data_IF_300982424878
#
_entry.id   IF_300982424878
#
_cell.length_a   1.000
_cell.length_b   1.000
_cell.length_c   1.000
_cell.angle_alpha   90.00
_cell.angle_beta   90.00
_cell.angle_gamma   90.00
#
_symmetry.space_group_name_H-M   'P 1'
#
loop_
_entity.id
_entity.type
_entity.pdbx_description
1 polymer ?
#
# COMPACT_ATOMS: atom_id res chain seq x y z
N UNK A 1 -15.88 23.70 8.14
CA UNK A 1 -16.47 22.64 7.78
C UNK A 1 -15.46 21.27 7.66
N UNK A 2 -15.67 20.57 8.11
CA UNK A 2 -14.62 19.08 8.23
C UNK A 2 -15.39 18.63 6.90
N UNK A 3 -14.78 18.51 5.86
CA UNK A 3 -15.38 18.00 4.75
C UNK A 3 -15.50 16.38 4.99
N UNK A 4 -16.65 15.75 4.48
CA UNK A 4 -16.94 14.63 4.62
C UNK A 4 -15.65 13.33 4.14
N UNK A 5 -14.90 12.99 4.83
CA UNK A 5 -14.00 12.08 3.95
C UNK A 5 -14.71 10.70 4.23
N UNK A 6 -15.85 10.56 4.80
CA UNK A 6 -16.03 9.23 5.48
C UNK A 6 -16.73 7.67 4.92
N UNK A 7 -17.27 8.42 3.48
CA UNK A 7 -17.99 6.97 2.93
C UNK A 7 -16.85 5.92 2.14
N UNK A 8 -15.89 6.23 1.55
CA UNK A 8 -15.46 5.04 0.72
C UNK A 8 -13.77 4.87 0.87
N UNK A 9 -13.11 5.10 2.35
CA UNK A 9 -11.81 5.07 2.46
C UNK A 9 -11.18 3.99 3.21
N UNK A 10 -10.80 2.92 2.20
CA UNK A 10 -10.19 1.41 2.59
C UNK A 10 -9.44 1.90 3.89
N UNK A 11 -9.56 0.93 5.08
CA UNK A 11 -9.05 0.98 6.27
C UNK A 11 -7.85 1.12 6.16
N UNK A 12 -6.99 2.00 6.86
CA UNK A 12 -5.65 2.65 7.13
C UNK A 12 -4.72 2.99 6.01
N UNK A 13 -5.93 3.83 4.85
CA UNK A 13 -5.97 3.79 3.94
C UNK A 13 -5.58 5.73 4.22
N UNK A 14 -5.88 6.16 5.07
CA UNK A 14 -5.97 8.04 5.38
C UNK A 14 -4.77 8.01 4.96
N UNK A 15 -3.85 8.11 4.94
CA UNK A 15 -2.31 8.48 4.74
C UNK A 15 -1.48 7.68 3.84
N UNK A 16 -2.10 6.84 2.89
CA UNK A 16 -1.56 5.20 2.39
C UNK A 16 -1.67 5.64 0.74
N UNK A 17 -1.19 4.91 0.07
CA UNK A 17 -1.32 4.90 -1.36
C UNK A 17 -1.96 2.92 -1.29
N UNK A 18 -3.02 2.41 -1.75
CA UNK A 18 -3.66 1.58 -1.08
C UNK A 18 -3.93 0.81 -2.83
N UNK A 19 -3.54 -0.31 -3.25
CA UNK A 19 -4.02 -1.00 -4.66
C UNK A 19 -4.56 -2.09 -4.35
N UNK A 20 -5.74 -2.37 -4.87
CA UNK A 20 -6.30 -3.52 -4.63
C UNK A 20 -5.84 -4.14 -5.93
N UNK A 21 -5.38 -5.62 -6.03
CA UNK A 21 -5.23 -6.46 -7.06
C UNK A 21 -5.73 -7.51 -7.10
N UNK A 22 -5.73 -8.07 -8.56
CA UNK A 22 -5.68 -10.03 -8.33
C UNK A 22 -4.22 -10.68 -9.08
N UNK A 23 -4.36 -11.73 -8.48
CA UNK A 23 -3.60 -12.82 -9.41
C UNK A 23 -4.48 -13.71 -10.27
N UNK A 24 -5.87 -13.73 -10.36
CA UNK A 24 -6.93 -14.70 -11.06
C UNK A 24 -6.90 -14.63 -12.77
N UNK A 25 -7.01 -13.89 -13.41
CA UNK A 25 -7.15 -13.73 -14.20
C UNK A 25 -6.06 -12.90 -15.23
N UNK A 26 -5.61 -13.34 -16.88
CA UNK A 26 -4.52 -12.94 -17.21
C UNK A 26 -4.56 -11.61 -17.42
N UNK A 27 -5.83 -11.41 -17.85
CA UNK A 27 -5.41 -9.61 -18.37
C UNK A 27 -5.56 -8.79 -17.56
N UNK A 28 -6.43 -9.15 -16.33
CA UNK A 28 -6.69 -8.23 -14.91
C UNK A 28 -4.81 -8.52 -14.17
N UNK A 29 -4.21 -9.46 -14.32
CA UNK A 29 -3.19 -9.55 -13.99
C UNK A 29 -2.04 -8.12 -14.38
N UNK A 30 -1.82 -8.43 -16.18
CA UNK A 30 -1.31 -7.70 -16.82
C UNK A 30 -1.80 -6.35 -16.62
N UNK A 31 -2.89 -5.75 -16.39
CA UNK A 31 -3.47 -4.24 -15.77
C UNK A 31 -2.87 -3.45 -14.26
N UNK A 32 -2.53 -4.87 -13.46
CA UNK A 32 -2.58 -4.63 -11.94
C UNK A 32 -0.99 -4.46 -12.36
N UNK A 33 -0.12 -5.47 -13.10
CA UNK A 33 1.09 -5.52 -12.45
C UNK A 33 1.50 -3.92 -13.82
N UNK A 34 0.83 -3.15 -14.70
CA UNK A 34 1.39 -1.99 -15.30
C UNK A 34 1.16 -0.80 -13.97
N UNK A 35 0.23 -0.93 -13.24
CA UNK A 35 -0.08 0.14 -12.31
C UNK A 35 0.91 -0.63 -11.28
N UNK A 36 1.22 -1.31 -10.54
CA UNK A 36 1.97 -1.67 -9.66
C UNK A 36 3.74 -0.83 -9.91
N UNK A 37 4.06 -1.10 -11.38
CA UNK A 37 5.24 -0.22 -12.05
C UNK A 37 5.31 0.84 -12.16
N UNK A 38 3.82 1.72 -12.20
CA UNK A 38 3.80 3.10 -12.62
C UNK A 38 4.20 3.72 -11.12
N UNK A 39 3.35 3.03 -10.18
CA UNK A 39 3.47 3.51 -8.63
C UNK A 39 4.66 3.27 -7.47
N UNK A 40 5.64 1.71 -8.32
CA UNK A 40 6.85 2.23 -8.03
C UNK A 40 8.12 2.90 -8.47
N UNK A 41 7.64 3.15 -9.68
CA UNK A 41 8.45 4.50 -10.84
C UNK A 41 8.10 5.91 -9.57
N UNK A 42 7.60 6.04 -9.27
CA UNK A 42 6.93 7.39 -8.19
C UNK A 42 8.04 6.61 -6.85
N UNK A 43 8.52 5.92 -6.82
CA UNK A 43 8.98 5.62 -5.29
C UNK A 43 8.17 5.97 -4.13
N UNK A 44 6.50 5.50 -4.61
CA UNK A 44 6.01 5.80 -2.81
C UNK A 44 5.76 4.12 -2.72
N UNK A 45 5.39 3.72 -1.19
CA UNK A 45 5.23 2.75 -0.58
C UNK A 45 3.70 2.62 -1.33
N UNK A 46 3.00 0.95 -1.55
CA UNK A 46 2.24 0.63 -1.49
C UNK A 46 1.67 -0.46 -0.46
N UNK A 47 0.55 -0.25 -0.14
CA UNK A 47 -0.43 -1.24 0.53
C UNK A 47 -1.06 -2.28 -0.47
N UNK A 48 -0.32 -3.35 -0.61
CA UNK A 48 -1.22 -4.36 -1.53
C UNK A 48 -2.07 -5.41 -1.19
N UNK A 49 -3.73 -5.21 -1.79
CA UNK A 49 -4.88 -5.80 -1.06
C UNK A 49 -5.12 -6.77 -2.69
N UNK A 50 -4.78 -7.87 -2.39
CA UNK A 50 -4.59 -9.22 -3.12
C UNK A 50 -6.12 -9.74 -2.82
N UNK A 51 -7.04 -9.64 -3.84
CA UNK A 51 -8.82 -9.51 -3.92
C UNK A 51 -8.75 -11.67 -4.01
N UNK A 52 -8.25 -12.30 -4.56
CA UNK A 52 -7.80 -13.75 -5.07
C UNK A 52 -8.11 -14.15 -3.97
N UNK A 53 -6.71 -14.14 -3.12
CA UNK A 53 -6.57 -14.76 -1.92
C UNK A 53 -7.21 -14.34 -0.58
N UNK A 54 -7.69 -13.58 -0.63
CA UNK A 54 -8.38 -13.10 0.77
C UNK A 54 -9.95 -12.33 0.38
N UNK A 55 -10.90 -13.30 0.65
CA UNK A 55 -11.78 -12.50 0.09
C UNK A 55 -12.75 -11.61 1.37
N UNK A 56 -11.73 -10.79 2.16
CA UNK A 56 -12.48 -9.75 3.17
C UNK A 56 -12.11 -8.67 2.39
N UNK A 57 -10.93 -8.79 1.66
CA UNK A 57 -10.58 -7.94 0.53
C UNK A 57 -11.70 -7.69 -0.19
N UNK A 58 -12.41 -8.32 -1.37
CA UNK A 58 -13.06 -8.73 -1.67
C UNK A 58 -13.75 -7.80 -1.65
N UNK A 59 -14.76 -8.32 -0.27
CA UNK A 59 -16.09 -7.55 0.54
C UNK A 59 -15.89 -6.36 0.71
N UNK A 60 -14.52 -6.04 1.32
CA UNK A 60 -14.11 -4.12 1.22
C UNK A 60 -14.54 -3.77 0.53
N UNK A 61 -13.37 -3.94 -0.86
CA UNK A 61 -13.72 -3.46 -1.97
C UNK A 61 -15.07 -3.31 -2.48
N UNK A 62 -15.78 -4.23 -2.39
CA UNK A 62 -17.32 -4.35 -2.83
C UNK A 62 -18.13 -2.93 -2.43
N UNK A 63 -18.24 -2.78 -0.66
CA UNK A 63 -18.77 -2.04 0.22
C UNK A 63 -18.14 -0.62 -0.23
N UNK A 64 -16.87 -0.44 -0.40
CA UNK A 64 -16.33 0.94 -0.97
C UNK A 64 -16.76 1.99 -2.39
N UNK A 65 -17.03 0.54 -3.05
CA UNK A 65 -17.43 0.99 -4.93
C UNK A 65 -18.38 0.51 -5.21
N UNK A 66 -19.17 -0.53 -4.76
CA UNK A 66 -20.29 -1.45 -5.26
C UNK A 66 -19.85 -2.27 -5.91
N UNK A 67 -18.81 -2.30 -6.62
CA UNK A 67 -18.11 -2.99 -7.56
C UNK A 67 -16.68 -3.90 -7.14
N UNK A 68 -16.25 -5.05 -8.08
CA UNK A 68 -14.97 -5.58 -7.28
C UNK A 68 -13.56 -5.50 -8.22
N UNK A 69 -13.97 -4.75 -9.35
CA UNK A 69 -12.85 -4.42 -10.65
C UNK A 69 -11.94 -3.90 -9.88
N UNK A 70 -10.59 -4.72 -10.42
CA UNK A 70 -9.14 -4.54 -10.24
C UNK A 70 -8.76 -4.27 -11.52
N UNK A 71 -7.52 -3.29 -11.77
CA UNK A 71 -6.98 -2.71 -10.43
C UNK A 71 -7.65 -1.60 -10.07
N UNK A 72 -7.97 -1.26 -8.34
CA UNK A 72 -8.31 0.00 -7.95
C UNK A 72 -7.43 0.51 -7.31
N UNK A 73 -7.18 1.73 -6.97
CA UNK A 73 -6.17 2.38 -6.59
C UNK A 73 -6.88 3.90 -5.79
N UNK A 74 -6.61 3.91 -4.45
CA UNK A 74 -7.01 4.68 -3.49
C UNK A 74 -5.67 5.13 -2.97
N UNK A 75 -5.46 6.65 -2.81
CA UNK A 75 -4.24 7.38 -2.61
C UNK A 75 -5.20 8.35 -1.52
N UNK A 76 -4.42 8.92 0.09
CA UNK A 76 -5.14 9.49 1.03
C UNK A 76 -6.59 8.67 1.16
N UNK A 77 -6.58 8.14 1.21
CA UNK A 77 -8.28 7.47 1.61
C UNK A 77 -9.02 7.85 0.56
N UNK A 78 -8.85 8.78 -0.81
CA UNK A 78 -9.89 8.40 -2.09
C UNK A 78 -9.44 7.61 -2.77
N UNK A 79 -10.48 7.12 -3.84
CA UNK A 79 -10.70 6.12 -4.88
C UNK A 79 -9.75 7.38 -6.04
N UNK A 80 -9.08 6.89 -6.50
CA UNK A 80 -8.67 7.70 -7.91
C UNK A 80 -9.25 6.78 -9.17
N UNK A 81 -9.04 5.54 -9.38
CA UNK A 81 -9.77 4.91 -10.30
C UNK A 81 -9.07 3.86 -10.98
N UNK A 82 -8.99 3.03 -11.79
CA UNK A 82 -8.88 1.85 -12.55
C UNK A 82 -8.10 1.57 -13.55
N UNK A 83 -7.50 1.08 -14.12
CA UNK A 83 -6.09 1.05 -14.89
C UNK A 83 -6.40 2.12 -16.27
N UNK A 84 -7.19 2.75 -16.20
CA UNK A 84 -7.60 3.95 -17.56
C UNK A 84 -7.72 4.84 -16.98
N UNK A 85 -8.19 5.07 -15.78
CA UNK A 85 -8.51 6.30 -14.91
C UNK A 85 -6.27 6.62 -14.77
N UNK A 86 -5.86 6.03 -13.99
CA UNK A 86 -4.42 5.94 -13.67
C UNK A 86 -3.59 6.17 -14.64
N UNK A 87 -3.82 5.25 -15.94
CA UNK A 87 -2.99 5.64 -17.38
C UNK A 87 -3.13 7.20 -17.79
N UNK A 88 -4.02 7.53 -18.02
CA UNK A 88 -4.94 8.83 -18.16
C UNK A 88 -4.08 10.05 -17.24
N UNK A 89 -3.51 9.66 -16.16
CA UNK A 89 -3.31 10.48 -15.31
C UNK A 89 -1.78 10.37 -15.16
N UNK A 90 -1.18 9.19 -15.54
CA UNK A 90 0.49 9.26 -15.84
C UNK A 90 0.92 9.99 -16.83
N UNK A 91 -0.12 9.99 -17.73
CA UNK A 91 0.24 10.69 -19.26
C UNK A 91 0.06 12.17 -19.35
N UNK A 92 -0.55 12.06 -18.43
CA UNK A 92 -0.62 13.92 -18.43
C UNK A 92 -0.08 14.17 -17.16
N UNK A 93 0.80 13.89 -16.48
CA UNK A 93 1.83 14.06 -15.96
C UNK A 93 1.21 14.47 -14.12
N UNK A 94 -0.32 14.11 -14.22
CA UNK A 94 -0.95 14.31 -13.29
C UNK A 94 -1.01 13.43 -11.66
N UNK A 95 -0.33 12.08 -11.85
CA UNK A 95 -0.33 10.81 -10.81
C UNK A 95 1.01 11.34 -9.94
N UNK A 96 2.12 12.15 -10.13
CA UNK A 96 2.85 12.47 -9.30
C UNK A 96 2.61 13.36 -8.11
N UNK A 97 1.63 14.30 -8.55
CA UNK A 97 1.02 15.40 -7.74
C UNK A 97 0.08 14.70 -6.58
N UNK A 98 -0.49 13.48 -7.16
CA UNK A 98 -1.09 12.79 -5.99
C UNK A 98 -0.23 12.36 -4.71
N UNK A 99 1.11 11.38 -5.48
CA UNK A 99 2.22 10.86 -4.59
C UNK A 99 2.94 12.25 -3.72
N UNK A 100 2.85 13.16 -4.43
CA UNK A 100 3.95 14.37 -3.66
C UNK A 100 2.83 14.82 -2.41
N UNK A 101 1.43 14.46 -2.07
CA UNK A 101 0.40 14.75 -1.00
C UNK A 101 0.88 13.67 0.09
N UNK A 102 1.46 12.86 -0.36
CA UNK A 102 1.81 11.67 0.59
C UNK A 102 2.68 11.80 2.13
N UNK A 103 2.40 11.98 2.94
CA UNK A 103 2.79 12.28 4.11
C UNK A 103 4.52 11.57 4.26
N UNK A 104 5.34 12.56 4.16
CA UNK A 104 6.89 11.87 4.08
C UNK A 104 7.71 10.77 4.97
N UNK A 105 7.19 11.38 6.21
CA UNK A 105 7.84 10.82 7.20
C UNK A 105 7.19 9.01 7.96
N UNK A 106 6.02 8.92 6.93
CA UNK A 106 5.30 7.39 6.99
C UNK A 106 6.44 6.62 6.31
N UNK A 107 6.38 7.25 4.82
CA UNK A 107 7.18 6.46 4.14
C UNK A 107 8.70 5.90 4.65
N UNK A 108 9.41 7.15 5.23
CA UNK A 108 10.52 6.86 5.55
C UNK A 108 10.71 5.73 6.97
N UNK A 109 9.95 6.03 7.78
CA UNK A 109 9.65 5.21 9.02
C UNK A 109 9.44 4.17 8.39
N UNK A 110 8.83 3.89 7.30
CA UNK A 110 8.51 2.13 7.19
C UNK A 110 9.28 1.84 6.29
N UNK A 111 10.01 2.64 5.40
CA UNK A 111 11.30 1.86 4.91
C UNK A 111 12.77 1.75 5.93
N UNK A 112 12.86 2.18 7.22
CA UNK A 112 13.60 1.93 7.69
C UNK A 112 13.29 0.47 8.75
N UNK A 113 12.02 0.95 9.20
CA UNK A 113 11.33 -0.61 9.65
C UNK A 113 11.62 -1.62 9.13
N UNK A 114 11.08 -1.77 7.84
CA UNK A 114 11.29 -2.78 6.56
C UNK A 114 12.92 -3.11 6.62
N UNK A 115 13.98 -2.32 6.56
CA UNK A 115 15.31 -2.38 6.28
C UNK A 115 15.74 -2.83 7.88
N UNK A 116 15.33 -2.57 8.90
CA UNK A 116 15.56 -3.19 10.45
C UNK A 116 14.92 -4.30 10.24
N UNK A 117 13.84 -4.27 10.28
CA UNK A 117 13.22 -6.23 10.51
C UNK A 117 13.57 -6.81 9.41
N UNK A 118 14.11 -6.65 7.93
CA UNK A 118 14.90 -7.40 7.29
C UNK A 118 16.51 -8.12 7.84
N UNK A 119 17.05 -6.61 8.06
CA UNK A 119 18.70 -7.07 8.68
C UNK A 119 18.15 -7.92 10.66
N UNK A 120 17.31 -8.01 10.96
CA UNK A 120 16.67 -8.67 11.70
C UNK A 120 16.59 -10.23 11.87
N UNK A 121 15.81 -10.54 10.67
CA UNK A 121 16.00 -11.64 10.13
C UNK A 121 16.78 -11.98 10.09
N UNK A 122 18.16 -11.59 9.15
CA UNK A 122 19.43 -12.17 8.52
C UNK A 122 20.43 -12.24 10.01
N UNK A 123 19.67 -11.43 11.05
CA UNK A 123 21.13 -12.18 12.30
C UNK A 123 20.18 -12.93 13.59
N UNK A 124 19.02 -13.95 13.10
CA UNK A 124 18.98 -14.31 13.58
C UNK A 124 19.58 -15.97 13.08
N UNK A 125 21.67 -15.71 13.24
CA UNK A 125 22.20 -16.89 13.52
C UNK A 125 23.08 -16.72 14.76
N UNK A 126 23.17 -15.81 15.45
CA UNK A 126 24.13 -14.96 16.28
C UNK A 126 23.08 -15.32 17.90
N UNK A 127 23.10 -16.56 18.87
CA UNK A 127 22.60 -16.57 20.10
C UNK A 127 23.62 -15.66 20.82
N UNK A 128 23.59 -14.35 21.39
CA UNK A 128 24.14 -14.03 22.67
C UNK A 128 23.45 -14.35 24.03
N UNK A 129 24.01 -14.89 25.02
CA UNK A 129 23.38 -15.27 26.21
C UNK A 129 23.09 -14.29 27.08
N UNK A 130 22.22 -14.16 28.17
CA UNK A 130 21.59 -13.46 28.72
C UNK A 130 22.87 -13.19 29.63
N UNK A 131 23.63 -11.73 29.87
CA UNK A 131 24.37 -11.33 31.34
C UNK A 131 23.44 -10.93 32.26
N UNK A 132 23.60 -11.66 33.21
CA UNK A 132 23.05 -11.53 34.44
C UNK A 132 23.48 -10.17 35.17
N UNK A 133 22.99 -9.29 35.81
CA UNK A 133 23.57 -8.30 36.29
C UNK A 133 23.03 -8.94 38.10
N UNK A 134 24.59 -8.77 38.16
CA UNK A 134 24.82 -9.45 39.75
C UNK A 134 24.87 -8.02 40.62
N UNK A 135 23.87 -7.69 41.99
CA UNK A 135 24.20 -6.93 42.41
C UNK A 135 24.49 -6.87 43.58
N UNK A 136 25.92 -6.31 43.60
CA UNK A 136 26.74 -6.48 45.03
C UNK A 136 26.12 -5.54 46.19
N UNK A 137 25.77 -6.05 47.38
CA UNK A 137 25.47 -5.23 48.78
C UNK A 137 27.06 -6.04 49.60
#
# INVERSE_FOLDING_TARGET
MRDSFSKNCPPGGENSVVLYTTIGWQDRITECNYVRSILKSHQVEIIEREISANSAYWLELRKLLGRTEVPALFVLGKFIGGVNEIKSLEEKGKLKLLMYSIPVEKQWLDLVKRNWYSSKKNSRGLHFGKISRRKSI
#
